data_IF_145496755958
#
_entry.id   IF_145496755958
#
_cell.length_a   1.000
_cell.length_b   1.000
_cell.length_c   1.000
_cell.angle_alpha   90.00
_cell.angle_beta   90.00
_cell.angle_gamma   90.00
#
_symmetry.space_group_name_H-M   'P 1'
#
loop_
_entity.id
_entity.type
_entity.pdbx_description
1 polymer ?
#
# COMPACT_ATOMS: atom_id res chain seq x y z
N UNK A 1 12.90 0.78 -36.57
CA UNK A 1 13.37 -0.07 -35.44
C UNK A 1 12.40 -1.01 -35.26
N UNK A 2 12.23 -2.22 -35.33
CA UNK A 2 11.47 -3.50 -35.09
C UNK A 2 10.50 -3.47 -33.81
N UNK A 3 9.06 -3.64 -33.97
CA UNK A 3 8.09 -3.39 -33.13
C UNK A 3 8.92 -4.65 -32.06
N UNK A 4 9.59 -5.14 -32.13
CA UNK A 4 9.88 -6.35 -31.13
C UNK A 4 10.53 -5.75 -29.61
N UNK A 5 11.87 -4.79 -30.33
CA UNK A 5 12.79 -4.29 -29.84
C UNK A 5 12.17 -3.24 -28.50
N UNK A 6 10.78 -2.61 -29.13
CA UNK A 6 10.44 -1.97 -28.26
C UNK A 6 9.39 -2.74 -27.58
N UNK A 7 8.85 -3.89 -27.67
CA UNK A 7 8.05 -4.66 -26.49
C UNK A 7 9.16 -4.92 -25.50
N UNK A 8 10.51 -5.72 -25.82
CA UNK A 8 11.25 -5.84 -25.00
C UNK A 8 11.90 -5.10 -23.74
N UNK A 9 12.23 -3.57 -24.58
CA UNK A 9 12.48 -2.32 -23.46
C UNK A 9 11.48 -2.49 -22.82
N UNK A 10 10.45 -2.26 -22.95
CA UNK A 10 9.03 -2.06 -22.06
C UNK A 10 9.29 -3.42 -20.84
N UNK A 11 9.47 -4.82 -21.47
CA UNK A 11 9.33 -5.88 -21.04
C UNK A 11 10.45 -5.53 -19.23
N UNK A 12 11.69 -4.92 -19.86
CA UNK A 12 12.64 -5.06 -19.26
C UNK A 12 13.05 -3.89 -17.72
N UNK A 13 12.03 -3.01 -18.62
CA UNK A 13 11.69 -1.71 -17.69
C UNK A 13 10.78 -1.97 -16.42
N UNK A 14 9.47 -3.10 -16.89
CA UNK A 14 8.42 -3.44 -16.24
C UNK A 14 9.35 -4.34 -14.81
N UNK A 15 10.33 -4.73 -15.63
CA UNK A 15 11.23 -6.00 -14.29
C UNK A 15 11.95 -5.07 -13.39
N UNK A 16 12.74 -3.67 -13.92
CA UNK A 16 13.25 -3.42 -13.12
C UNK A 16 12.38 -1.95 -11.84
N UNK A 17 10.86 -1.64 -12.95
CA UNK A 17 10.49 -1.28 -11.83
C UNK A 17 9.69 -2.20 -10.68
N UNK A 18 9.67 -3.38 -10.69
CA UNK A 18 9.18 -4.48 -9.86
C UNK A 18 10.76 -4.75 -8.55
N UNK A 19 11.66 -3.97 -9.55
CA UNK A 19 12.75 -4.63 -8.64
C UNK A 19 13.00 -3.30 -7.61
N UNK A 20 13.29 -2.20 -8.26
CA UNK A 20 12.76 -0.60 -7.58
C UNK A 20 12.21 -1.12 -6.34
N UNK A 21 10.61 -1.67 -6.79
CA UNK A 21 9.54 -1.15 -5.76
C UNK A 21 10.29 -2.08 -4.77
N UNK A 22 10.77 -3.52 -4.83
CA UNK A 22 11.15 -4.28 -4.00
C UNK A 22 12.43 -3.60 -2.98
N UNK A 23 13.65 -3.15 -3.72
CA UNK A 23 14.74 -2.44 -3.01
C UNK A 23 14.40 -1.33 -2.39
N UNK A 24 13.48 -0.60 -2.78
CA UNK A 24 13.21 0.69 -1.66
C UNK A 24 12.56 0.55 -0.93
N UNK A 25 10.88 -0.57 -0.65
CA UNK A 25 10.78 -1.25 0.60
C UNK A 25 11.66 -1.72 1.50
N UNK A 26 12.38 -2.27 1.17
CA UNK A 26 13.92 -3.03 1.37
C UNK A 26 14.15 -1.98 2.56
N UNK A 27 14.52 -0.42 1.88
CA UNK A 27 15.53 0.07 2.62
C UNK A 27 14.95 0.67 3.41
N UNK A 28 12.98 1.27 3.45
CA UNK A 28 12.65 2.66 4.13
C UNK A 28 11.22 1.96 4.67
N UNK A 29 11.01 0.73 4.76
CA UNK A 29 10.02 0.06 5.47
C UNK A 29 10.45 -0.27 6.95
N UNK A 30 10.23 0.58 7.86
CA UNK A 30 10.08 0.23 9.37
C UNK A 30 9.37 -1.20 9.97
N UNK A 31 8.22 -1.86 9.16
CA UNK A 31 7.81 -2.87 9.67
C UNK A 31 8.72 -4.21 8.90
N UNK A 32 9.55 -4.96 9.84
CA UNK A 32 10.33 -5.92 9.54
C UNK A 32 9.54 -6.53 8.42
N UNK A 33 8.40 -7.48 9.21
CA UNK A 33 7.83 -8.70 8.91
C UNK A 33 7.29 -8.39 7.39
N UNK A 34 6.20 -7.30 7.27
CA UNK A 34 5.29 -6.94 6.00
C UNK A 34 6.45 -6.72 5.02
N UNK A 35 7.76 -6.40 4.79
CA UNK A 35 8.68 -5.59 4.02
C UNK A 35 8.89 -7.09 3.52
N UNK A 36 9.79 -8.02 4.31
CA UNK A 36 10.21 -9.03 3.85
C UNK A 36 8.82 -9.58 2.92
N UNK A 37 8.07 -9.92 3.43
CA UNK A 37 6.92 -10.39 2.47
C UNK A 37 6.68 -10.05 1.50
N UNK A 38 6.74 -8.47 1.32
CA UNK A 38 6.18 -8.00 0.18
C UNK A 38 7.45 -7.87 -0.78
N UNK A 39 8.87 -7.89 -1.04
CA UNK A 39 9.92 -7.55 -1.21
C UNK A 39 10.03 -8.67 -1.75
N UNK A 40 9.77 -10.25 -1.14
CA UNK A 40 9.52 -11.50 -2.00
C UNK A 40 8.62 -11.34 -2.89
N UNK A 41 7.39 -11.12 -2.72
CA UNK A 41 6.38 -10.99 -3.79
C UNK A 41 6.74 -10.26 -4.99
N UNK A 42 7.21 -8.79 -4.80
CA UNK A 42 7.71 -7.86 -6.21
C UNK A 42 9.14 -8.50 -6.84
N UNK A 43 10.22 -9.09 -5.91
CA UNK A 43 11.07 -9.70 -6.71
C UNK A 43 10.20 -11.27 -7.36
N UNK A 44 9.62 -12.20 -7.20
CA UNK A 44 9.04 -12.71 -7.96
C UNK A 44 8.03 -12.20 -8.93
N UNK A 45 7.65 -11.30 -8.98
CA UNK A 45 7.02 -10.31 -10.25
C UNK A 45 8.10 -9.86 -11.06
N UNK A 46 9.53 -9.15 -10.61
CA UNK A 46 10.32 -8.74 -11.46
C UNK A 46 11.00 -9.70 -11.66
N UNK A 47 11.26 -11.29 -11.46
CA UNK A 47 11.93 -12.28 -12.11
C UNK A 47 10.63 -13.06 -13.51
N UNK A 48 9.94 -12.89 -13.09
CA UNK A 48 8.92 -13.44 -14.12
C UNK A 48 8.63 -12.72 -15.35
N UNK A 49 8.75 -11.67 -15.19
CA UNK A 49 9.10 -10.18 -16.25
C UNK A 49 9.93 -10.51 -17.05
N UNK A 50 11.04 -10.66 -16.62
CA UNK A 50 12.68 -10.67 -16.67
C UNK A 50 13.11 -11.63 -17.42
N UNK A 51 12.46 -12.58 -17.25
CA UNK A 51 12.29 -14.40 -17.81
C UNK A 51 11.47 -14.26 -19.23
N UNK A 52 10.56 -13.48 -18.90
CA UNK A 52 9.55 -13.58 -20.13
C UNK A 52 10.54 -12.43 -21.50
N UNK A 53 11.11 -11.37 -21.05
CA UNK A 53 12.07 -10.71 -21.57
C UNK A 53 13.04 -11.21 -22.47
N UNK A 54 14.20 -12.28 -21.77
CA UNK A 54 15.20 -12.62 -21.87
C UNK A 54 14.30 -13.70 -22.87
N UNK A 55 13.86 -14.49 -22.23
CA UNK A 55 12.91 -15.47 -23.20
C UNK A 55 12.92 -14.93 -24.79
N UNK A 56 12.17 -13.77 -24.76
CA UNK A 56 11.93 -13.44 -26.36
C UNK A 56 13.41 -12.81 -26.82
N UNK A 57 14.33 -12.16 -26.36
CA UNK A 57 15.63 -11.73 -26.57
C UNK A 57 16.72 -12.48 -27.27
N UNK A 58 16.72 -14.13 -26.36
CA UNK A 58 18.13 -14.56 -26.89
C UNK A 58 17.54 -15.41 -28.19
N UNK A 59 18.04 -15.70 -29.07
CA UNK A 59 18.04 -16.63 -30.36
C UNK A 59 18.58 -18.12 -30.09
N UNK A 60 18.93 -18.79 -29.25
CA UNK A 60 19.58 -19.74 -28.77
C UNK A 60 18.48 -20.69 -28.42
N UNK A 61 17.80 -21.52 -28.53
CA UNK A 61 16.66 -22.17 -27.98
C UNK A 61 17.12 -22.93 -26.84
N UNK A 62 18.17 -23.41 -26.36
CA UNK A 62 18.40 -23.94 -25.10
C UNK A 62 18.49 -23.11 -24.33
N UNK A 63 18.83 -21.36 -24.52
CA UNK A 63 19.02 -20.65 -23.47
C UNK A 63 17.54 -20.28 -23.62
N UNK A 64 16.50 -20.15 -24.37
CA UNK A 64 15.21 -19.98 -24.40
C UNK A 64 14.66 -21.05 -23.75
N UNK A 65 14.97 -22.67 -23.47
CA UNK A 65 14.52 -23.19 -22.95
C UNK A 65 14.51 -23.20 -21.16
N UNK A 66 15.92 -22.80 -20.97
CA UNK A 66 16.16 -22.39 -19.25
C UNK A 66 15.10 -21.22 -19.08
N UNK A 67 14.99 -20.45 -19.98
CA UNK A 67 14.52 -18.64 -19.32
C UNK A 67 13.18 -19.05 -19.09
N UNK A 68 12.42 -20.33 -19.91
CA UNK A 68 10.87 -20.84 -19.81
C UNK A 68 10.96 -21.57 -18.92
N UNK A 69 11.64 -21.80 -18.44
CA UNK A 69 11.61 -22.78 -16.82
C UNK A 69 11.80 -22.01 -16.15
N UNK A 70 12.69 -20.90 -16.26
CA UNK A 70 12.43 -19.82 -15.06
C UNK A 70 11.01 -19.17 -15.05
N UNK A 71 10.83 -18.38 -15.83
CA UNK A 71 9.71 -17.91 -15.68
C UNK A 71 8.11 -18.42 -15.28
N UNK A 72 8.15 -19.77 -15.46
CA UNK A 72 6.70 -20.81 -15.34
C UNK A 72 7.12 -20.95 -13.63
N UNK A 73 8.38 -20.96 -13.18
CA UNK A 73 8.62 -21.38 -11.71
C UNK A 73 8.41 -20.20 -11.17
N UNK A 74 9.18 -18.82 -11.42
CA UNK A 74 8.67 -17.91 -10.77
C UNK A 74 6.95 -17.11 -10.81
N UNK A 75 6.43 -17.58 -11.81
CA UNK A 75 5.03 -17.20 -11.79
C UNK A 75 4.58 -18.20 -10.81
N UNK A 76 5.13 -19.57 -10.66
CA UNK A 76 4.10 -20.40 -9.64
C UNK A 76 4.43 -19.96 -8.11
N UNK A 77 5.74 -19.11 -8.28
CA UNK A 77 6.03 -18.28 -6.79
C UNK A 77 5.25 -17.36 -6.12
N UNK A 78 4.51 -16.23 -7.34
CA UNK A 78 3.66 -15.43 -7.13
C UNK A 78 2.55 -15.67 -6.24
N UNK A 79 1.81 -16.68 -6.39
CA UNK A 79 0.33 -16.64 -4.84
C UNK A 79 0.96 -17.08 -4.18
N UNK A 80 2.19 -17.99 -3.64
CA UNK A 80 2.21 -18.41 -2.80
C UNK A 80 2.92 -16.99 -1.60
N UNK A 81 3.69 -16.16 -2.61
CA UNK A 81 4.18 -15.16 -2.08
C UNK A 81 3.19 -13.86 -1.74
N UNK A 82 2.17 -13.96 -2.42
CA UNK A 82 0.84 -12.97 -2.37
C UNK A 82 0.14 -13.19 -1.15
N UNK A 83 0.49 -15.13 -1.25
CA UNK A 83 -0.46 -15.43 0.14
C UNK A 83 0.33 -14.60 1.77
N UNK A 84 1.65 -15.72 1.58
CA UNK A 84 1.90 -14.87 2.65
C UNK A 84 2.07 -13.86 2.59
N UNK A 85 2.26 -12.67 1.87
CA UNK A 85 2.14 -10.99 1.78
C UNK A 85 0.70 -10.79 2.43
N UNK A 86 -0.24 -11.06 2.22
CA UNK A 86 -1.76 -10.57 2.67
C UNK A 86 -1.61 -11.55 4.00
N UNK A 87 -1.39 -12.99 4.13
CA UNK A 87 -1.53 -12.96 5.89
C UNK A 87 -0.79 -12.47 6.52
N UNK A 88 0.57 -11.95 6.73
CA UNK A 88 1.27 -11.20 7.13
C UNK A 88 0.43 -9.12 7.20
N UNK A 89 -0.05 -9.34 6.60
CA UNK A 89 -0.29 -7.98 6.28
C UNK A 89 -2.18 -8.10 7.55
N UNK A 90 -2.37 -9.31 7.44
CA UNK A 90 -3.92 -9.49 8.28
C UNK A 90 -4.01 -9.54 9.74
N UNK A 91 -2.80 -10.71 9.55
CA UNK A 91 -2.51 -11.81 10.87
C UNK A 91 -1.37 -11.38 11.37
N UNK A 92 -0.50 -10.69 10.98
CA UNK A 92 0.97 -10.70 11.26
C UNK A 92 1.98 -11.55 11.16
N UNK A 93 3.42 -12.02 11.65
CA UNK A 93 3.87 -12.77 10.94
C UNK A 93 3.83 -14.05 10.85
N UNK A 94 4.15 -15.00 9.95
CA UNK A 94 3.86 -16.47 9.75
C UNK A 94 4.99 -17.02 10.58
N UNK A 95 4.69 -18.14 11.55
CA UNK A 95 5.51 -19.08 12.20
C UNK A 95 6.76 -19.72 11.21
N UNK A 96 7.75 -20.30 11.57
CA UNK A 96 9.00 -20.73 10.48
C UNK A 96 8.26 -21.91 10.01
N UNK A 97 7.41 -22.62 10.90
CA UNK A 97 6.66 -24.06 10.40
C UNK A 97 5.94 -23.81 8.78
N UNK A 98 5.11 -22.86 9.74
CA UNK A 98 3.71 -22.37 8.79
C UNK A 98 4.63 -21.72 6.94
N UNK A 99 5.71 -21.00 6.98
CA UNK A 99 6.66 -20.53 5.85
C UNK A 99 6.87 -21.86 5.45
N UNK A 100 7.66 -22.55 5.79
CA UNK A 100 7.87 -24.40 5.11
C UNK A 100 6.95 -24.77 4.84
N UNK A 101 5.35 -24.91 5.37
CA UNK A 101 4.43 -25.32 4.49
C UNK A 101 4.33 -24.61 3.44
N UNK A 102 4.00 -23.95 3.78
CA UNK A 102 3.34 -22.53 2.58
C UNK A 102 4.53 -23.05 1.21
N UNK A 103 5.86 -23.05 1.23
CA UNK A 103 6.46 -22.83 1.01
C UNK A 103 6.87 -24.59 0.07
N UNK A 104 6.89 -25.52 0.59
CA UNK A 104 7.11 -26.74 0.32
C UNK A 104 5.49 -26.77 -0.85
N UNK A 105 4.58 -26.18 -0.98
CA UNK A 105 3.62 -25.83 -2.64
C UNK A 105 4.46 -25.95 -3.66
N UNK A 106 5.67 -25.08 -3.85
CA UNK A 106 6.43 -24.86 -5.08
C UNK A 106 6.88 -26.50 -5.29
N UNK A 107 7.71 -27.50 -4.34
CA UNK A 107 7.95 -28.06 -4.65
C UNK A 107 7.25 -28.92 -6.38
N UNK A 108 6.11 -29.06 -6.34
CA UNK A 108 5.29 -29.76 -7.65
C UNK A 108 5.61 -28.86 -8.87
N UNK A 109 5.27 -27.35 -8.93
CA UNK A 109 6.25 -26.25 -9.96
C UNK A 109 7.42 -26.75 -9.81
N UNK A 110 8.44 -27.60 -9.34
CA UNK A 110 9.77 -27.14 -9.39
C UNK A 110 10.02 -28.42 -10.09
N UNK A 111 9.57 -29.76 -9.99
CA UNK A 111 9.33 -30.80 -10.67
C UNK A 111 8.98 -30.94 -12.04
N UNK A 112 7.84 -29.95 -11.83
CA UNK A 112 6.85 -30.08 -13.36
C UNK A 112 7.80 -28.97 -14.18
N UNK A 113 8.86 -28.13 -13.85
CA UNK A 113 9.36 -27.18 -14.61
C UNK A 113 10.68 -28.07 -15.25
N UNK A 114 11.66 -29.56 -14.40
CA UNK A 114 12.84 -29.73 -14.29
C UNK A 114 12.13 -31.32 -15.14
N UNK A 115 10.78 -31.91 -14.85
CA UNK A 115 10.49 -33.23 -15.79
C UNK A 115 10.26 -32.88 -17.16
N UNK A 116 10.83 -33.47 -18.15
CA UNK A 116 10.73 -33.10 -19.17
C UNK A 116 8.45 -33.71 -19.82
N UNK A 117 8.38 -32.45 -20.63
CA UNK A 117 6.79 -33.07 -20.94
C UNK A 117 6.13 -32.55 -20.01
N UNK A 118 6.12 -32.29 -18.89
CA UNK A 118 5.17 -31.60 -17.32
C UNK A 118 4.80 -30.71 -17.82
N UNK A 119 5.56 -29.76 -17.82
CA UNK A 119 4.95 -28.28 -18.10
C UNK A 119 5.37 -27.92 -18.99
N UNK A 120 6.41 -27.92 -19.79
CA UNK A 120 6.92 -27.84 -21.20
C UNK A 120 7.30 -29.00 -21.85
N UNK A 121 6.50 -29.31 -23.23
CA UNK A 121 6.26 -29.68 -24.03
C UNK A 121 7.69 -29.57 -25.23
N UNK A 122 7.89 -28.36 -25.58
CA UNK A 122 8.83 -28.00 -26.94
C UNK A 122 8.90 -26.30 -26.88
N UNK A 123 9.43 -25.82 -27.43
CA UNK A 123 9.87 -24.41 -27.92
C UNK A 123 9.54 -24.33 -29.47
N UNK A 124 8.64 -23.87 -30.21
CA UNK A 124 9.13 -23.92 -31.50
C UNK A 124 9.20 -21.86 -32.20
N UNK A 125 9.63 -21.70 -33.26
CA UNK A 125 9.28 -20.72 -33.56
C UNK A 125 8.54 -20.29 -34.49
N UNK A 126 7.36 -19.01 -34.32
CA UNK A 126 6.49 -18.32 -35.29
C UNK A 126 7.12 -17.53 -35.79
N UNK A 127 6.49 -17.09 -36.57
CA UNK A 127 6.20 -15.21 -37.46
C UNK A 127 6.00 -14.24 -36.14
N UNK A 128 5.49 -14.71 -35.19
CA UNK A 128 4.92 -13.44 -34.12
C UNK A 128 6.54 -13.97 -32.93
N UNK A 129 7.44 -14.76 -33.06
CA UNK A 129 7.97 -15.33 -32.03
C UNK A 129 7.99 -16.31 -31.06
N UNK A 130 9.03 -16.66 -30.26
CA UNK A 130 8.75 -17.98 -29.89
C UNK A 130 7.62 -18.56 -29.11
N UNK A 131 7.19 -19.37 -29.04
CA UNK A 131 6.46 -20.16 -28.71
C UNK A 131 6.54 -21.04 -27.62
N UNK A 132 5.93 -21.63 -26.57
CA UNK A 132 6.48 -22.73 -25.32
C UNK A 132 5.03 -23.70 -25.14
N UNK A 133 5.15 -24.72 -26.30
CA UNK A 133 3.94 -25.54 -26.14
C UNK A 133 4.12 -26.33 -25.29
N UNK A 134 2.72 -26.07 -24.73
CA UNK A 134 2.14 -26.77 -23.22
C UNK A 134 2.85 -28.47 -23.01
N UNK A 135 2.88 -28.53 -21.73
CA UNK A 135 3.18 -30.25 -21.54
C UNK A 135 1.91 -31.03 -20.39
N UNK A 136 1.69 -31.76 -20.71
CA UNK A 136 0.25 -32.38 -19.68
C UNK A 136 0.08 -31.85 -18.81
N UNK A 137 1.31 -31.58 -17.68
CA UNK A 137 0.69 -31.05 -16.06
C UNK A 137 0.32 -29.63 -16.38
N UNK A 138 0.46 -28.57 -17.72
CA UNK A 138 -0.02 -27.46 -17.39
C UNK A 138 -1.15 -26.57 -16.89
N UNK A 139 -2.12 -27.65 -17.47
CA UNK A 139 -3.75 -27.19 -16.74
C UNK A 139 -3.35 -27.18 -15.55
N UNK A 140 -3.00 -28.36 -14.87
CA UNK A 140 -2.77 -28.33 -13.27
C UNK A 140 -2.23 -27.17 -12.74
N UNK A 141 -1.15 -26.72 -13.35
CA UNK A 141 -0.43 -25.61 -13.05
C UNK A 141 -1.23 -24.39 -13.14
N UNK A 142 -2.01 -24.01 -14.00
CA UNK A 142 -2.93 -22.96 -14.27
C UNK A 142 -4.35 -23.49 -13.12
N UNK A 143 -4.63 -24.50 -12.91
CA UNK A 143 -5.55 -24.63 -11.29
C UNK A 143 -5.08 -23.98 -10.27
N UNK A 144 -3.82 -24.69 -10.07
CA UNK A 144 -2.99 -24.90 -8.98
C UNK A 144 -2.82 -22.80 -8.76
N UNK A 145 -2.52 -22.06 -9.57
CA UNK A 145 -2.10 -20.65 -9.77
C UNK A 145 -3.82 -20.29 -9.69
N UNK A 146 -4.54 -20.31 -10.05
CA UNK A 146 -6.25 -19.52 -10.07
C UNK A 146 -6.40 -20.08 -8.16
N UNK A 147 -6.53 -21.30 -7.84
CA UNK A 147 -6.88 -21.67 -6.46
C UNK A 147 -6.12 -20.95 -5.46
N UNK A 148 -4.68 -20.44 -5.35
CA UNK A 148 -3.94 -19.61 -4.45
C UNK A 148 -4.33 -18.56 -4.56
N UNK A 149 -3.83 -17.61 -6.39
CA UNK A 149 -4.32 -16.00 -6.11
C UNK A 149 -5.83 -16.24 -5.33
N UNK A 150 -6.92 -17.04 -6.01
CA UNK A 150 -8.02 -16.88 -5.21
C UNK A 150 -8.00 -16.96 -3.55
N UNK A 151 -7.57 -17.69 -3.35
CA UNK A 151 -7.22 -17.78 -1.52
C UNK A 151 -6.68 -16.64 -1.00
N UNK A 152 -5.09 -16.21 -1.98
CA UNK A 152 -5.50 -14.78 -1.07
C UNK A 152 -6.08 -13.90 -1.39
N UNK A 153 -6.89 -13.30 -2.45
CA UNK A 153 -7.98 -12.46 -2.69
C UNK A 153 -9.16 -12.92 -1.42
N UNK A 154 -9.56 -13.60 -1.72
CA UNK A 154 -10.50 -14.27 -0.40
C UNK A 154 -10.16 -13.62 1.07
N UNK A 155 -9.16 -13.90 1.23
CA UNK A 155 -8.49 -13.52 2.73
C UNK A 155 -8.81 -11.87 2.72
N UNK A 156 -8.04 -11.31 1.85
CA UNK A 156 -8.49 -9.85 1.57
C UNK A 156 -9.83 -9.31 1.79
N UNK A 157 -10.50 -9.96 1.00
CA UNK A 157 -12.04 -9.37 0.84
C UNK A 157 -12.66 -9.38 2.32
N UNK A 158 -12.36 -10.85 3.18
CA UNK A 158 -13.29 -10.87 4.08
C UNK A 158 -12.58 -10.33 5.11
N UNK A 159 -11.64 -10.10 5.12
CA UNK A 159 -10.90 -8.92 6.17
C UNK A 159 -11.39 -7.39 5.86
N UNK A 160 -11.40 -6.89 4.58
CA UNK A 160 -11.79 -5.75 3.95
C UNK A 160 -13.41 -5.41 4.80
N UNK A 161 -14.31 -6.90 4.46
CA UNK A 161 -15.60 -6.57 5.34
C UNK A 161 -15.67 -6.09 6.11
N UNK A 162 -14.86 -6.84 7.13
CA UNK A 162 -15.03 -6.64 8.63
C UNK A 162 -13.95 -5.39 9.30
N UNK A 163 -13.46 -4.53 8.32
CA UNK A 163 -12.33 -3.36 8.65
C UNK A 163 -13.20 -2.32 8.49
N UNK A 164 -12.59 -1.49 9.48
CA UNK A 164 -12.73 0.18 9.38
C UNK A 164 -11.87 0.73 9.09
N UNK A 165 -11.51 2.15 8.83
CA UNK A 165 -10.97 2.89 9.22
C UNK A 165 -9.86 3.11 8.11
N UNK A 166 -8.47 3.60 8.33
CA UNK A 166 -7.58 3.26 7.79
C UNK A 166 -6.99 2.09 7.50
N UNK A 167 -7.45 1.02 8.33
CA UNK A 167 -7.09 -0.39 8.24
C UNK A 167 -7.83 -1.25 6.67
N UNK A 168 -9.17 -0.16 6.80
CA UNK A 168 -10.08 -0.97 5.45
C UNK A 168 -9.53 -0.31 4.40
N UNK A 169 -9.06 0.82 4.34
CA UNK A 169 -8.72 1.71 3.15
C UNK A 169 -7.10 1.11 3.08
N UNK A 170 -6.25 0.93 3.66
CA UNK A 170 -4.95 0.12 3.57
C UNK A 170 -5.28 -1.34 2.48
N UNK A 171 -6.69 -1.81 2.64
CA UNK A 171 -6.53 -3.21 2.56
C UNK A 171 -6.97 -2.92 1.11
N UNK A 172 -8.03 -1.70 0.85
CA UNK A 172 -8.91 -1.49 -0.62
C UNK A 172 -7.49 -1.02 -1.37
N UNK A 173 -6.59 -0.14 -1.37
CA UNK A 173 -5.49 0.15 -1.48
C UNK A 173 -4.48 -1.28 -2.20
N UNK A 174 -4.09 -2.15 -1.24
CA UNK A 174 -3.87 -3.95 -1.80
C UNK A 174 -4.73 -4.16 -2.73
N UNK A 175 -6.17 -4.47 -2.70
CA UNK A 175 -6.82 -5.04 -3.31
C UNK A 175 -6.86 -4.55 -4.84
N UNK A 176 -7.44 -3.14 -4.93
CA UNK A 176 -7.50 -2.14 -6.06
C UNK A 176 -5.67 -2.38 -6.81
N UNK A 177 -4.46 -2.54 -5.89
CA UNK A 177 -2.94 -2.50 -7.14
C UNK A 177 -3.27 -3.74 -7.22
N UNK A 178 -3.37 -5.05 -7.01
CA UNK A 178 -3.00 -6.32 -7.32
C UNK A 178 -4.25 -7.21 -7.80
N UNK A 179 -5.84 -6.61 -8.00
CA UNK A 179 -6.64 -7.27 -8.70
C UNK A 179 -6.36 -7.35 -9.74
N UNK A 180 -6.36 -5.79 -10.12
CA UNK A 180 -6.31 -5.45 -11.81
C UNK A 180 -5.14 -6.44 -12.60
N UNK A 181 -4.00 -6.17 -11.82
CA UNK A 181 -2.67 -6.62 -12.31
C UNK A 181 -2.98 -8.19 -12.42
N UNK A 182 -3.34 -8.75 -11.52
CA UNK A 182 -3.83 -10.62 -11.40
C UNK A 182 -4.03 -10.67 -12.79
N UNK A 183 -5.48 -9.95 -12.69
CA UNK A 183 -6.51 -10.13 -13.95
C UNK A 183 -5.77 -9.94 -15.39
N UNK A 184 -4.84 -8.97 -15.77
CA UNK A 184 -4.33 -8.55 -16.80
C UNK A 184 -2.97 -10.01 -16.66
N UNK A 185 -2.14 -9.94 -15.82
CA UNK A 185 -1.53 -10.98 -15.72
C UNK A 185 -1.82 -12.49 -16.47
N UNK A 186 -2.98 -12.80 -15.58
CA UNK A 186 -3.46 -14.12 -15.45
C UNK A 186 -4.05 -14.09 -17.06
N UNK A 187 -4.76 -13.69 -17.27
CA UNK A 187 -5.28 -13.39 -18.72
C UNK A 187 -4.63 -13.54 -19.38
N UNK A 188 -3.70 -13.12 -19.98
CA UNK A 188 -2.56 -12.80 -21.22
C UNK A 188 -1.29 -14.10 -20.96
N UNK A 189 -1.21 -14.56 -19.67
CA UNK A 189 0.15 -15.45 -19.17
C UNK A 189 -0.35 -16.48 -18.43
N UNK A 190 -1.91 -17.06 -18.60
CA UNK A 190 -2.13 -18.12 -17.87
C UNK A 190 -3.12 -18.50 -18.95
N UNK A 191 -4.51 -17.66 -18.47
CA UNK A 191 -5.56 -18.10 -19.60
C UNK A 191 -5.46 -18.34 -20.98
N UNK A 192 -5.02 -16.90 -21.57
CA UNK A 192 -5.04 -17.04 -22.79
C UNK A 192 -4.45 -17.92 -23.37
N UNK A 193 -3.42 -18.56 -23.02
CA UNK A 193 -2.49 -19.48 -23.22
C UNK A 193 -2.84 -20.77 -23.40
N UNK A 194 -3.49 -21.17 -22.55
CA UNK A 194 -4.40 -22.55 -22.10
C UNK A 194 -5.46 -22.51 -23.07
N UNK A 195 -5.96 -21.30 -23.84
CA UNK A 195 -6.82 -21.53 -24.95
C UNK A 195 -6.13 -21.51 -26.09
N UNK A 196 -5.06 -21.51 -26.32
CA UNK A 196 -3.83 -22.23 -27.25
C UNK A 196 -3.18 -20.87 -28.35
N UNK A 197 -3.65 -19.68 -27.41
CA UNK A 197 -2.86 -18.80 -27.58
C UNK A 197 -1.65 -18.32 -27.14
N UNK A 198 -0.45 -18.05 -27.52
CA UNK A 198 1.02 -17.43 -27.16
C UNK A 198 1.08 -16.39 -27.24
N UNK A 199 0.67 -15.88 -28.46
CA UNK A 199 1.21 -14.79 -28.94
C UNK A 199 1.11 -13.14 -28.38
N UNK A 200 0.17 -13.44 -27.35
CA UNK A 200 0.18 -11.89 -26.55
C UNK A 200 1.20 -11.91 -25.44
N UNK A 201 1.46 -13.22 -25.20
CA UNK A 201 2.39 -13.19 -23.61
C UNK A 201 3.57 -11.98 -23.14
N UNK A 202 3.89 -11.51 -24.04
CA UNK A 202 4.29 -9.90 -23.60
C UNK A 202 3.41 -8.64 -22.84
N UNK A 203 2.06 -8.90 -23.09
CA UNK A 203 1.31 -7.63 -22.31
C UNK A 203 1.09 -8.26 -21.18
N UNK A 204 0.79 -9.34 -20.22
CA UNK A 204 0.73 -9.66 -18.90
C UNK A 204 1.77 -9.33 -18.24
N UNK A 205 3.12 -8.87 -18.83
CA UNK A 205 3.51 -8.38 -17.36
C UNK A 205 3.40 -6.84 -17.37
N UNK A 206 3.29 -5.84 -18.40
CA UNK A 206 2.97 -4.53 -18.39
C UNK A 206 2.03 -4.10 -16.94
N UNK A 207 1.23 -5.35 -16.48
CA UNK A 207 0.66 -5.35 -15.35
C UNK A 207 1.33 -4.84 -14.40
N UNK A 208 2.35 -5.20 -14.19
CA UNK A 208 3.31 -4.49 -13.17
C UNK A 208 3.55 -2.94 -12.93
N UNK A 209 3.57 -2.17 -14.08
CA UNK A 209 3.33 -0.86 -14.25
C UNK A 209 1.78 -0.12 -13.17
N UNK A 210 0.55 -0.92 -13.37
CA UNK A 210 -0.24 -0.44 -13.00
C UNK A 210 -0.24 -1.36 -11.21
N UNK A 211 0.45 -1.94 -10.52
CA UNK A 211 0.56 -2.35 -9.50
C UNK A 211 1.82 -1.19 -8.98
N UNK A 212 2.95 -1.34 -9.69
CA UNK A 212 3.96 -0.48 -9.31
C UNK A 212 3.35 0.92 -8.49
N UNK A 213 2.47 1.16 -9.65
CA UNK A 213 2.03 2.67 -9.41
C UNK A 213 0.57 2.78 -8.65
N UNK A 214 0.06 1.79 -8.42
CA UNK A 214 -0.94 2.14 -6.97
C UNK A 214 -0.49 1.57 -5.73
N UNK A 215 0.46 0.87 -5.93
CA UNK A 215 1.01 0.46 -3.91
C UNK A 215 2.14 2.01 -4.06
N UNK A 216 3.06 2.60 -5.30
CA UNK A 216 3.49 3.53 -4.54
C UNK A 216 2.72 4.63 -3.96
N UNK A 217 1.52 4.94 -4.67
CA UNK A 217 0.50 5.60 -4.10
C UNK A 217 0.08 5.51 -2.91
N UNK A 218 -0.02 3.85 -2.52
CA UNK A 218 -0.93 3.29 -1.25
C UNK A 218 0.12 3.76 -0.30
N UNK A 219 1.32 3.81 -0.50
CA UNK A 219 2.82 3.76 0.16
C UNK A 219 3.08 5.00 1.01
N UNK A 220 2.96 6.07 -0.20
CA UNK A 220 2.47 7.42 0.43
C UNK A 220 1.49 8.13 1.63
N UNK A 221 0.44 7.64 0.84
CA UNK A 221 -0.81 8.29 1.39
C UNK A 221 -1.42 7.57 2.28
N UNK A 222 -1.03 6.25 2.81
CA UNK A 222 -1.61 5.40 3.80
C UNK A 222 -1.18 4.57 4.62
N UNK A 223 0.28 4.77 4.68
CA UNK A 223 1.15 4.22 4.99
C UNK A 223 1.25 3.11 5.24
N UNK A 224 1.39 1.99 4.31
CA UNK A 224 1.19 0.90 4.50
C UNK A 224 2.27 -0.01 5.00
N UNK A 225 3.41 0.45 5.12
CA UNK A 225 4.69 -0.06 5.19
C UNK A 225 5.13 0.78 6.65
N UNK A 226 4.98 1.69 7.31
CA UNK A 226 5.50 2.31 8.17
C UNK A 226 6.59 3.56 7.71
N UNK A 227 6.65 3.39 6.31
CA UNK A 227 7.82 4.27 5.59
C UNK A 227 7.43 5.99 6.21
N UNK A 228 8.76 6.22 6.13
CA UNK A 228 8.63 7.97 6.17
C UNK A 228 8.55 8.97 5.46
N UNK A 229 7.88 10.12 6.06
CA UNK A 229 7.18 11.01 4.81
C UNK A 229 8.05 11.18 3.79
N UNK A 230 9.54 11.72 3.88
CA UNK A 230 10.00 11.90 2.96
C UNK A 230 10.82 10.81 2.23
N UNK A 231 10.78 9.76 2.84
CA UNK A 231 10.89 8.53 1.42
C UNK A 231 9.97 8.39 0.45
N UNK A 232 8.28 8.57 1.36
CA UNK A 232 7.23 8.34 1.00
C UNK A 232 7.21 9.02 -0.73
N UNK A 233 7.51 10.45 -0.50
CA UNK A 233 7.57 11.45 -1.80
C UNK A 233 8.42 10.93 -2.77
N UNK A 234 9.83 10.00 -2.02
CA UNK A 234 10.58 9.73 -3.13
C UNK A 234 9.56 8.48 -4.24
N UNK A 235 9.11 7.81 -3.60
CA UNK A 235 8.39 6.76 -3.76
C UNK A 235 7.12 7.40 -5.32
N UNK A 236 6.65 8.48 -5.06
CA UNK A 236 5.03 9.00 -5.78
C UNK A 236 6.46 9.52 -7.18
N UNK A 237 7.71 9.92 -6.82
CA UNK A 237 8.17 10.80 -7.92
C UNK A 237 9.38 9.47 -8.98
N UNK A 238 9.28 8.89 -8.47
CA UNK A 238 9.88 7.29 -9.32
C UNK A 238 8.74 7.17 -9.97
N UNK A 239 7.52 7.00 -9.28
CA UNK A 239 6.36 6.15 -9.94
C UNK A 239 6.00 7.09 -10.84
N UNK A 240 6.00 8.35 -11.38
CA UNK A 240 5.40 9.56 -12.20
C UNK A 240 6.63 8.99 -13.22
N UNK A 241 8.45 9.47 -12.67
CA UNK A 241 8.94 9.16 -13.73
C UNK A 241 8.64 7.58 -14.91
N UNK A 242 8.46 6.30 -13.81
CA UNK A 242 8.08 5.56 -14.42
C UNK A 242 6.87 5.31 -15.39
N UNK A 243 6.08 6.23 -15.30
CA UNK A 243 4.85 6.32 -16.01
C UNK A 243 4.73 7.63 -17.19
N UNK A 244 5.82 8.52 -16.76
CA UNK A 244 6.66 9.25 -18.29
C UNK A 244 7.32 8.46 -18.97
N UNK A 245 8.17 7.69 -18.74
CA UNK A 245 9.30 6.72 -19.48
C UNK A 245 8.02 5.81 -20.18
N UNK A 246 7.18 5.47 -19.30
CA UNK A 246 6.14 4.49 -20.69
C UNK A 246 5.30 5.36 -21.68
N UNK A 247 5.49 6.33 -21.86
CA UNK A 247 4.64 7.21 -22.36
C UNK A 247 5.14 7.79 -23.31
N UNK A 248 6.55 8.28 -23.14
CA UNK A 248 7.76 9.05 -23.61
C UNK A 248 7.98 7.92 -24.46
N UNK A 249 8.90 6.68 -23.87
CA UNK A 249 9.95 6.42 -24.93
C UNK A 249 9.34 5.69 -26.11
N UNK A 250 8.23 5.24 -26.49
CA UNK A 250 7.96 4.89 -28.03
C UNK A 250 8.09 6.38 -29.08
N UNK A 251 8.31 7.21 -28.16
CA UNK A 251 8.49 8.51 -29.15
C UNK A 251 10.05 8.69 -29.47
N UNK A 252 10.75 8.23 -28.53
CA UNK A 252 11.97 7.91 -28.77
C UNK A 252 12.65 7.30 -30.21
N UNK A 253 11.59 6.32 -30.00
CA UNK A 253 11.72 5.41 -31.27
C UNK A 253 11.53 5.64 -32.58
N UNK A 254 10.28 5.97 -32.53
CA UNK A 254 9.15 6.20 -33.43
C UNK A 254 10.02 7.96 -34.41
N UNK A 255 10.14 8.34 -33.49
CA UNK A 255 10.83 10.05 -34.17
C UNK A 255 11.86 10.48 -33.82
N UNK A 256 12.97 9.50 -33.74
CA UNK A 256 14.23 9.36 -33.07
C UNK A 256 14.88 10.52 -32.36
N UNK A 257 13.55 11.11 -31.38
CA UNK A 257 14.27 12.08 -29.87
C UNK A 257 15.50 11.69 -29.46
N UNK A 258 16.47 12.48 -29.63
CA UNK A 258 17.43 12.39 -28.29
C UNK A 258 17.05 11.86 -27.10
N UNK A 259 17.71 11.22 -26.10
CA UNK A 259 17.28 10.33 -25.13
C UNK A 259 17.35 12.10 -24.26
N UNK A 260 18.10 13.52 -23.96
CA UNK A 260 18.10 14.29 -23.25
C UNK A 260 16.62 15.12 -23.41
N UNK A 261 15.99 15.04 -24.30
CA UNK A 261 14.66 15.46 -24.48
C UNK A 261 13.58 14.60 -23.98
N UNK A 262 13.55 13.47 -23.75
CA UNK A 262 12.73 12.92 -22.88
C UNK A 262 13.20 13.07 -21.67
N UNK A 263 13.93 13.63 -21.56
CA UNK A 263 14.72 13.48 -19.82
C UNK A 263 13.83 14.81 -19.58
N UNK A 264 13.69 15.82 -20.48
CA UNK A 264 13.23 17.35 -20.30
C UNK A 264 11.90 17.43 -20.39
N UNK A 265 11.16 16.48 -21.30
CA UNK A 265 9.76 16.14 -21.42
C UNK A 265 9.23 15.45 -20.18
N UNK A 266 10.24 14.25 -19.78
CA UNK A 266 9.02 13.81 -18.55
C UNK A 266 9.20 14.77 -17.24
N UNK A 267 10.62 15.21 -17.17
CA UNK A 267 10.66 16.89 -16.10
C UNK A 267 9.69 17.39 -16.70
N UNK A 268 8.85 18.17 -17.33
CA UNK A 268 8.03 19.20 -17.86
C UNK A 268 6.58 18.32 -17.39
N UNK A 269 6.38 17.25 -18.08
CA UNK A 269 4.98 16.42 -17.96
C UNK A 269 4.75 16.33 -16.08
N UNK A 270 5.57 15.91 -15.76
CA UNK A 270 5.69 14.74 -14.08
C UNK A 270 4.78 15.58 -13.26
N UNK A 271 4.79 16.57 -13.43
CA UNK A 271 3.94 17.78 -12.40
C UNK A 271 2.22 17.78 -12.91
N UNK A 272 2.10 17.72 -14.03
CA UNK A 272 0.77 17.65 -14.87
C UNK A 272 0.17 16.21 -14.69
N UNK A 273 1.12 15.07 -15.13
CA UNK A 273 0.53 13.66 -14.50
C UNK A 273 0.58 13.63 -12.79
N UNK A 274 1.02 14.12 -12.23
CA UNK A 274 0.80 14.07 -10.84
C UNK A 274 -0.58 14.61 -10.70
N UNK A 275 -0.54 16.42 -10.96
CA UNK A 275 -1.65 16.84 -10.91
C UNK A 275 -3.65 15.80 -11.89
N UNK A 276 -3.26 14.93 -12.90
CA UNK A 276 -3.97 14.33 -13.16
C UNK A 276 -4.33 13.00 -12.16
N UNK A 277 -3.11 12.60 -11.87
CA UNK A 277 -3.82 11.29 -11.26
C UNK A 277 -3.97 11.78 -10.11
N UNK A 278 -4.03 13.19 -9.36
CA UNK A 278 -4.46 13.12 -7.57
C UNK A 278 -5.88 13.52 -8.11
N UNK A 279 -6.47 14.57 -9.33
CA UNK A 279 -7.68 14.79 -9.65
C UNK A 279 -8.40 13.25 -10.43
N UNK A 280 -7.80 12.15 -10.92
CA UNK A 280 -8.63 11.00 -11.16
C UNK A 280 -8.62 9.90 -10.10
N UNK A 281 -7.85 9.86 -9.19
CA UNK A 281 -7.83 8.77 -7.96
C UNK A 281 -8.43 9.90 -6.70
N UNK A 282 -8.48 11.17 -6.73
CA UNK A 282 -9.20 11.85 -5.53
C UNK A 282 -10.89 11.56 -5.63
N UNK A 283 -11.57 11.79 -6.78
CA UNK A 283 -12.49 11.39 -6.84
C UNK A 283 -13.83 10.20 -6.08
N UNK A 284 -12.65 9.32 -7.01
CA UNK A 284 -13.07 7.61 -7.04
C UNK A 284 -12.99 7.16 -5.61
N UNK A 285 -12.17 7.56 -5.01
CA UNK A 285 -11.08 7.34 -3.91
C UNK A 285 -11.43 8.43 -2.40
N UNK A 286 -11.90 9.29 -2.51
CA UNK A 286 -12.31 10.91 -1.80
C UNK A 286 -13.31 11.75 -1.54
N UNK A 287 -14.06 11.15 -1.22
CA UNK A 287 -15.21 12.27 -1.41
C UNK A 287 -15.07 13.50 -0.32
N UNK A 288 -14.03 13.74 0.22
CA UNK A 288 -14.15 14.42 1.58
C UNK A 288 -12.87 15.78 1.72
N UNK A 289 -12.36 15.86 0.64
CA UNK A 289 -10.77 16.85 0.76
C UNK A 289 -11.37 18.41 1.27
N UNK A 290 -12.84 18.53 0.43
CA UNK A 290 -13.41 19.82 0.79
C UNK A 290 -12.94 20.58 2.11
N UNK A 291 -13.02 19.94 3.30
CA UNK A 291 -12.93 20.14 4.72
C UNK A 291 -11.56 20.53 5.24
N UNK A 292 -10.98 19.84 4.81
CA UNK A 292 -9.28 20.21 5.38
C UNK A 292 -8.78 21.63 4.63
N UNK A 293 -8.89 22.07 3.57
CA UNK A 293 -8.64 23.54 3.15
C UNK A 293 -9.63 24.65 4.47
N UNK A 294 -10.33 24.37 4.80
CA UNK A 294 -11.24 25.37 5.38
C UNK A 294 -10.65 25.53 6.41
N UNK A 295 -10.43 24.22 7.32
CA UNK A 295 -9.93 23.94 8.41
C UNK A 295 -8.09 24.86 8.68
N UNK A 296 -7.42 24.15 7.59
CA UNK A 296 -6.29 24.68 7.41
C UNK A 296 -6.24 26.31 7.16
N UNK A 297 -6.99 26.99 6.75
CA UNK A 297 -7.14 28.71 6.55
C UNK A 297 -7.57 29.06 7.85
N UNK A 298 -8.29 28.13 8.74
CA UNK A 298 -8.49 28.72 10.33
C UNK A 298 -7.24 28.61 11.12
N UNK A 299 -6.63 27.74 10.88
CA UNK A 299 -4.96 27.70 12.25
C UNK A 299 -3.91 28.59 11.05
N UNK A 300 -3.82 28.59 9.55
CA UNK A 300 -2.68 29.43 9.29
C UNK A 300 -2.96 31.01 9.42
N UNK A 301 -3.96 31.53 9.65
CA UNK A 301 -4.49 32.73 10.13
C UNK A 301 -4.46 33.64 11.89
N UNK A 302 -3.84 32.32 12.84
CA UNK A 302 -4.20 32.80 14.05
C UNK A 302 -2.45 32.00 15.15
N UNK A 303 -1.76 33.16 14.97
CA UNK A 303 -0.29 32.81 15.35
C UNK A 303 -0.06 32.14 16.94
N UNK A 304 -0.91 32.68 17.57
CA UNK A 304 -1.70 32.69 19.06
C UNK A 304 -2.67 32.00 19.86
N UNK A 305 -3.04 31.25 19.89
CA UNK A 305 -4.66 31.11 20.03
C UNK A 305 -4.72 30.69 21.45
N UNK A 306 -5.58 31.31 22.65
CA UNK A 306 -6.01 31.03 23.74
C UNK A 306 -6.46 29.85 23.85
N UNK A 307 -6.58 29.38 24.81
CA UNK A 307 -7.68 28.29 25.36
C UNK A 307 -8.95 28.31 25.01
N UNK A 308 -9.19 29.57 25.34
CA UNK A 308 -10.96 29.42 24.60
C UNK A 308 -10.90 29.37 23.13
N UNK A 309 -10.02 29.88 22.59
CA UNK A 309 -10.19 29.92 20.59
C UNK A 309 -9.75 28.64 20.51
N UNK A 310 -8.76 27.65 21.14
CA UNK A 310 -8.38 26.32 21.25
C UNK A 310 -9.97 25.80 21.08
N UNK A 311 -10.65 26.07 22.17
CA UNK A 311 -11.94 24.84 22.94
C UNK A 311 -12.49 25.45 21.15
N UNK A 312 -13.05 26.74 20.84
CA UNK A 312 -14.12 26.95 19.99
C UNK A 312 -13.78 26.53 18.17
N UNK A 313 -12.19 26.42 18.34
CA UNK A 313 -11.94 25.63 16.86
C UNK A 313 -12.14 23.93 17.09
N UNK A 314 -11.72 23.75 18.11
CA UNK A 314 -11.94 22.22 18.19
C UNK A 314 -13.48 22.23 18.01
N UNK A 315 -14.84 22.61 18.81
CA UNK A 315 -15.84 22.80 18.35
C UNK A 315 -16.60 22.65 16.79
N UNK A 316 -15.88 24.11 16.59
CA UNK A 316 -16.01 24.09 14.92
C UNK A 316 -15.89 22.46 14.03
N UNK A 317 -14.99 22.48 14.58
CA UNK A 317 -14.10 21.04 13.99
C UNK A 317 -15.09 19.92 14.21
N UNK A 318 -14.91 19.62 15.20
CA UNK A 318 -15.87 18.63 16.21
C UNK A 318 -17.70 18.61 14.95
N UNK A 319 -18.02 19.72 15.13
CA UNK A 319 -19.21 19.94 14.49
C UNK A 319 -19.44 19.46 12.86
N UNK A 320 -18.00 20.01 12.44
CA UNK A 320 -17.96 19.85 10.56
C UNK A 320 -17.56 18.46 10.80
N UNK A 321 -17.05 17.84 11.05
CA UNK A 321 -16.57 16.62 11.09
C UNK A 321 -17.61 15.54 11.11
N UNK A 322 -18.59 15.91 12.30
CA UNK A 322 -19.56 15.08 12.59
C UNK A 322 -18.74 13.93 13.51
N UNK A 323 -18.04 14.26 14.19
CA UNK A 323 -17.93 12.96 15.36
C UNK A 323 -19.05 13.20 16.47
N UNK A 324 -18.99 11.72 17.24
CA UNK A 324 -19.46 11.18 18.32
C UNK A 324 -19.14 12.01 19.65
N UNK A 325 -18.19 12.00 19.81
CA UNK A 325 -17.67 12.51 21.25
C UNK A 325 -16.29 13.56 20.94
N UNK A 326 -15.92 14.28 21.76
CA UNK A 326 -14.45 15.19 21.71
C UNK A 326 -14.31 15.65 23.41
N UNK A 327 -13.13 15.75 23.59
CA UNK A 327 -12.64 16.43 25.01
C UNK A 327 -11.49 16.84 24.75
N UNK A 328 -10.86 18.22 25.36
CA UNK A 328 -9.85 18.65 25.19
C UNK A 328 -9.33 18.50 26.43
N UNK A 329 -8.33 18.48 26.94
CA UNK A 329 -7.91 18.48 28.10
C UNK A 329 -6.72 19.29 28.30
N UNK A 330 -6.63 20.60 29.56
CA UNK A 330 -5.21 21.39 29.59
C UNK A 330 -4.41 20.95 30.86
N UNK A 331 -3.11 20.52 31.22
CA UNK A 331 -2.38 20.28 32.24
C UNK A 331 -2.68 21.39 33.37
N UNK A 332 -3.35 21.45 34.43
CA UNK A 332 -2.79 22.00 35.54
C UNK A 332 -1.70 22.00 36.20
N UNK A 333 -0.83 22.83 36.43
CA UNK A 333 0.60 22.94 37.25
C UNK A 333 0.20 22.50 38.84
N UNK A 334 -0.62 23.12 39.41
CA UNK A 334 -1.21 23.73 40.96
C UNK A 334 -1.42 21.78 41.16
N UNK A 335 -2.06 21.14 40.36
CA UNK A 335 -2.31 19.27 40.45
C UNK A 335 -2.26 18.63 40.21
N UNK A 336 -1.05 18.72 39.39
CA UNK A 336 -0.04 17.77 38.15
C UNK A 336 -1.12 16.64 37.94
N UNK A 337 -2.36 17.66 36.94
CA UNK A 337 -3.22 16.49 36.29
C UNK A 337 -3.48 17.59 35.07
N UNK A 338 -4.09 16.31 34.18
CA UNK A 338 -4.45 17.14 33.05
C UNK A 338 -6.37 17.25 32.93
N UNK A 339 -6.60 18.63 33.32
CA UNK A 339 -8.45 18.99 33.53
C UNK A 339 -8.84 18.98 32.27
N UNK A 340 -10.30 18.81 32.31
CA UNK A 340 -11.30 18.81 30.81
C UNK A 340 -11.78 20.19 30.82
N UNK A 341 -11.23 20.78 29.63
CA UNK A 341 -11.63 21.87 29.54
C UNK A 341 -12.91 22.44 28.45
N UNK A 342 -12.88 21.52 27.60
CA UNK A 342 -14.40 22.20 26.70
C UNK A 342 -14.44 20.32 26.22
N UNK A 343 -15.57 19.70 25.93
CA UNK A 343 -15.68 18.08 26.12
C UNK A 343 -17.31 18.24 25.43
N UNK A 344 -17.68 17.23 24.39
CA UNK A 344 -18.91 16.86 24.23
C UNK A 344 -19.41 15.63 23.86
N UNK A 345 -20.87 15.07 23.48
CA UNK A 345 -20.55 13.66 23.45
C UNK A 345 -20.24 12.60 24.13
N UNK A 346 -19.67 13.28 25.53
CA UNK A 346 -19.27 12.02 26.84
C UNK A 346 -20.54 11.87 27.80
N UNK A 347 -21.68 12.07 27.51
CA UNK A 347 -22.95 11.43 28.38
C UNK A 347 -22.54 10.47 28.88
N UNK A 348 -22.99 10.41 30.12
CA UNK A 348 -23.11 9.25 31.39
C UNK A 348 -21.12 8.69 31.32
N UNK A 349 -20.28 8.74 30.73
CA UNK A 349 -18.95 9.07 31.09
C UNK A 349 -18.48 10.10 31.77
N UNK A 350 -18.90 11.53 31.49
CA UNK A 350 -18.25 12.34 32.26
C UNK A 350 -19.31 12.67 33.10
N UNK A 351 -18.88 13.35 34.69
CA UNK A 351 -19.73 13.71 35.57
C UNK A 351 -19.65 15.28 35.69
N UNK A 352 -20.76 15.71 34.43
CA UNK A 352 -20.84 17.43 34.56
C UNK A 352 -21.24 18.07 35.82
N UNK A 353 -21.53 17.31 37.13
CA UNK A 353 -21.93 18.47 38.00
C UNK A 353 -20.31 18.75 38.28
N UNK A 354 -19.67 17.48 38.49
CA UNK A 354 -17.85 17.41 39.24
C UNK A 354 -16.61 17.45 37.94
N UNK A 355 -16.75 17.82 36.87
CA UNK A 355 -16.00 17.42 35.60
C UNK A 355 -14.30 17.48 36.17
N UNK A 356 -14.22 18.76 36.44
CA UNK A 356 -12.85 19.17 36.62
C UNK A 356 -12.28 18.24 38.03
N UNK A 357 -12.59 17.34 38.66
CA UNK A 357 -12.42 16.77 39.97
C UNK A 357 -12.36 15.22 39.18
N UNK A 358 -13.49 15.09 39.09
CA UNK A 358 -13.66 13.11 38.56
C UNK A 358 -12.94 12.95 37.13
N UNK A 359 -12.69 13.21 36.14
CA UNK A 359 -12.51 13.39 35.21
C UNK A 359 -11.16 13.54 34.82
N UNK A 360 -9.91 13.74 35.74
CA UNK A 360 -8.92 14.21 35.19
C UNK A 360 -7.97 13.07 34.99
N UNK A 361 -7.09 13.22 34.34
CA UNK A 361 -6.28 12.18 33.97
C UNK A 361 -4.58 12.50 34.30
N UNK A 362 -4.07 11.76 35.15
CA UNK A 362 -2.90 11.65 35.98
C UNK A 362 -1.62 12.00 35.40
N UNK A 363 -0.44 12.62 35.42
CA UNK A 363 0.46 12.38 35.16
C UNK A 363 1.22 11.47 34.55
N UNK A 364 1.01 10.40 35.37
CA UNK A 364 1.62 8.88 35.45
C UNK A 364 0.75 7.93 34.55
N UNK A 365 -0.23 8.80 34.41
CA UNK A 365 -1.36 7.60 33.62
C UNK A 365 -0.87 7.10 32.17
N UNK A 366 -0.73 5.70 31.93
CA UNK A 366 -0.46 5.16 30.67
C UNK A 366 -0.56 5.55 29.37
N UNK A 367 -1.68 6.46 28.94
CA UNK A 367 -2.26 7.78 28.12
C UNK A 367 -0.88 8.50 27.91
N UNK A 368 -0.50 9.19 29.06
CA UNK A 368 0.16 10.44 29.25
C UNK A 368 1.97 10.01 28.80
N UNK A 369 2.20 9.32 29.78
CA UNK A 369 3.54 8.42 29.46
C UNK A 369 3.53 8.61 28.25
N UNK A 370 2.28 7.09 27.56
CA UNK A 370 2.49 7.18 26.37
C UNK A 370 2.86 8.32 25.03
N UNK A 371 1.98 8.89 25.49
CA UNK A 371 1.91 10.38 24.35
C UNK A 371 3.03 10.90 24.45
N UNK A 372 4.04 11.48 25.77
CA UNK A 372 4.79 12.01 26.02
C UNK A 372 6.36 11.10 25.37
N UNK A 373 6.40 10.01 25.30
CA UNK A 373 7.20 9.16 24.45
C UNK A 373 7.20 9.70 23.11
N UNK A 374 5.83 9.40 22.91
CA UNK A 374 5.67 9.50 21.01
C UNK A 374 5.90 10.61 20.48
N UNK A 375 5.85 11.56 21.17
CA UNK A 375 5.53 12.96 20.70
C UNK A 375 4.33 13.24 19.31
N UNK A 376 3.72 12.18 19.02
CA UNK A 376 3.17 11.97 17.88
C UNK A 376 1.33 11.97 18.30
N UNK A 377 0.60 12.41 17.02
CA UNK A 377 -0.64 11.67 17.30
C UNK A 377 -1.28 10.04 17.38
N UNK A 378 -2.03 9.61 18.24
CA UNK A 378 -1.89 8.03 18.17
C UNK A 378 -3.02 7.87 18.01
N UNK A 379 -3.75 6.68 17.10
CA UNK A 379 -4.64 6.12 17.42
C UNK A 379 -4.74 5.02 18.06
N UNK A 380 -6.32 4.50 18.54
CA UNK A 380 -6.56 3.57 19.45
C UNK A 380 -5.80 2.01 18.53
N UNK A 381 -6.46 1.74 17.15
CA UNK A 381 -5.74 0.83 16.13
C UNK A 381 -4.44 0.63 16.15
N UNK A 382 -3.67 1.44 16.12
CA UNK A 382 -2.29 1.65 15.77
C UNK A 382 -1.76 1.05 17.36
N UNK A 383 -2.02 0.81 18.60
CA UNK A 383 -1.73 0.73 19.97
C UNK A 383 -1.71 -0.65 20.34
N UNK A 384 -0.58 -0.75 20.87
CA UNK A 384 -0.64 -3.06 21.18
C UNK A 384 -1.11 -2.25 23.00
N UNK A 385 -0.40 -0.87 23.30
CA UNK A 385 -0.46 -1.34 25.07
C UNK A 385 -2.09 -1.44 25.29
N UNK A 386 -2.43 -2.10 26.36
CA UNK A 386 -3.71 -2.72 26.79
C UNK A 386 -4.63 -1.57 27.37
N UNK A 387 -3.36 -1.03 28.70
CA UNK A 387 -3.57 0.04 29.34
C UNK A 387 -4.12 1.74 29.08
N UNK A 388 -3.53 1.62 27.57
CA UNK A 388 -3.42 2.90 26.76
C UNK A 388 -4.90 2.95 26.28
N UNK A 389 -5.08 1.73 25.79
CA UNK A 389 -6.15 1.83 24.94
C UNK A 389 -7.81 1.59 25.78
N UNK A 390 -7.45 0.92 27.15
CA UNK A 390 -8.30 1.16 27.93
C UNK A 390 -8.81 2.60 28.67
N UNK A 391 -8.03 3.09 28.54
CA UNK A 391 -7.58 5.00 28.45
C UNK A 391 -8.42 5.32 27.78
N UNK A 392 -8.33 4.87 26.35
CA UNK A 392 -8.69 5.80 25.07
C UNK A 392 -10.23 5.72 25.13
N UNK A 393 -10.48 4.06 25.10
CA UNK A 393 -11.99 3.80 25.59
C UNK A 393 -12.79 3.80 26.89
N UNK A 394 -12.20 4.62 27.41
CA UNK A 394 -12.90 5.31 28.86
C UNK A 394 -13.11 6.69 28.57
N UNK A 395 -12.55 7.01 27.78
CA UNK A 395 -12.28 8.83 27.11
C UNK A 395 -13.73 8.77 25.29
N UNK A 396 -14.03 7.59 25.25
CA UNK A 396 -14.86 7.23 24.17
C UNK A 396 -13.99 7.64 22.91
N UNK A 397 -12.45 7.82 23.39
CA UNK A 397 -11.51 8.32 22.10
C UNK A 397 -11.25 7.14 21.16
N UNK A 398 -11.04 7.34 19.44
CA UNK A 398 -10.60 6.87 18.51
C UNK A 398 -8.75 7.31 18.29
N UNK A 399 -9.34 8.44 18.82
CA UNK A 399 -7.62 9.39 18.54
C UNK A 399 -7.43 10.37 19.63
N UNK A 400 -5.96 10.31 19.88
CA UNK A 400 -5.33 11.43 20.63
C UNK A 400 -4.51 12.22 20.45
N UNK A 401 -4.40 13.27 20.64
CA UNK A 401 -3.44 14.84 20.01
C UNK A 401 -2.92 15.09 21.07
N UNK A 402 -1.89 14.78 21.39
CA UNK A 402 -1.31 15.76 22.53
C UNK A 402 -0.51 17.21 21.68
N UNK A 403 -0.74 18.02 23.46
CA UNK A 403 -0.34 19.67 22.84
C UNK A 403 0.53 19.85 23.35
N UNK A 404 1.84 20.44 22.37
CA UNK A 404 3.37 20.89 23.14
C UNK A 404 3.26 21.88 23.14
N UNK A 405 3.73 22.38 24.27
CA UNK A 405 4.91 23.79 24.36
C UNK A 405 6.03 23.99 24.73
N UNK A 406 7.05 24.45 24.10
CA UNK A 406 8.07 24.13 24.77
C UNK A 406 9.11 23.01 24.74
N UNK A 407 8.62 21.86 24.39
CA UNK A 407 8.82 20.68 24.47
C UNK A 407 7.97 19.91 25.93
N UNK A 408 7.07 20.76 26.07
CA UNK A 408 6.49 20.06 27.65
C UNK A 408 5.04 19.36 27.16
N UNK A 409 4.40 18.57 27.20
CA UNK A 409 3.02 17.94 26.80
C UNK A 409 2.12 18.90 28.00
N UNK A 410 0.60 20.06 27.45
CA UNK A 410 0.34 21.03 27.77
C UNK A 410 -1.07 20.73 28.04
N UNK A 411 -1.48 19.81 26.53
CA UNK A 411 -3.08 19.45 26.68
C UNK A 411 -3.07 17.97 25.75
N UNK A 412 -4.09 17.85 25.85
CA UNK A 412 -4.50 16.39 25.09
C UNK A 412 -6.30 16.42 24.37
N UNK A 413 -6.03 16.43 23.23
CA UNK A 413 -7.50 16.61 22.44
C UNK A 413 -7.25 15.02 22.05
N UNK A 414 -8.48 14.57 22.33
CA UNK A 414 -9.33 13.17 22.28
C UNK A 414 -10.23 13.43 21.01
N UNK A 415 -10.40 12.86 20.56
CA UNK A 415 -11.76 12.70 19.26
C UNK A 415 -12.23 10.94 19.01
N UNK A 416 -13.97 10.61 19.54
CA UNK A 416 -14.18 9.92 18.43
C UNK A 416 -14.54 8.91 17.81
N UNK A 417 -15.42 8.76 17.31
CA UNK A 417 -15.69 7.94 16.27
C UNK A 417 -16.68 9.13 15.45
N UNK A 418 -16.23 9.37 13.76
CA UNK A 418 -17.25 9.67 13.39
C UNK A 418 -18.64 9.32 12.94
N UNK A 419 -19.70 10.17 13.44
CA UNK A 419 -21.04 9.93 13.08
C UNK A 419 -21.38 8.87 11.99
N UNK A 420 -20.42 9.32 11.03
CA UNK A 420 -20.75 8.56 9.51
C UNK A 420 -19.93 6.88 9.90
N UNK A 421 -19.34 6.53 10.76
CA UNK A 421 -18.79 5.24 11.16
C UNK A 421 -17.59 5.09 10.01
N UNK A 422 -17.35 6.19 9.67
CA UNK A 422 -16.11 6.07 8.83
C UNK A 422 -14.71 6.62 9.94
N UNK A 423 -13.77 6.27 9.60
CA UNK A 423 -12.44 6.34 10.41
C UNK A 423 -12.19 7.38 9.70
N UNK A 424 -10.94 8.41 10.73
CA UNK A 424 -10.20 9.57 10.24
C UNK A 424 -8.99 9.02 9.08
N UNK A 425 -9.41 10.12 8.50
CA UNK A 425 -7.76 9.69 7.39
C UNK A 425 -6.86 10.81 7.59
N UNK A 426 -5.72 10.61 7.34
CA UNK A 426 -4.01 11.65 7.60
C UNK A 426 -4.83 12.90 7.58
N UNK A 427 -5.17 12.99 6.28
CA UNK A 427 -5.87 14.86 5.99
C UNK A 427 -6.62 14.79 7.52
N UNK A 428 -7.26 14.19 8.07
CA UNK A 428 -8.15 14.69 9.44
C UNK A 428 -7.27 14.96 10.76
N UNK A 429 -5.97 14.89 10.67
CA UNK A 429 -5.01 14.85 11.65
C UNK A 429 -4.21 15.89 11.55
N UNK A 430 -4.14 16.40 10.07
CA UNK A 430 -2.65 17.25 9.72
C UNK A 430 -3.86 18.85 9.82
#
# INVERSE_FOLDING_TARGET
MNKDVIINLFLLFAAISDFILATFVFLRSKNEELKHSFVLLCTWLGLWTLGIAIFRIVEDIKIAYFWNQEFIFTAGMIPLSFIHFIHTLINGPLSLKKKIFLYAHAIPILIGVIVPGALIKDIVIRDWGKESILGYAYPIYGAYFTVYMSYGFLQLIREYIKAKGLYKLRLKYIFFSTLPSTLIGAFFNLYLILLGNYKYIWVGPYCSFVFAFIVAYAILKHRLMGIELASRYLAVYISYVLVDVLIFLPFIFLFKFPPILLLLLCALSSPYIHQLVDKFLRPTIFSKYSYWEKLKSFFDNKVFLTSGQLAEAVKEVYDLIGIDSFSLFLYSRDRDVYVPYEYEGLEGVFDEEQAEFLNVIYSDDPLVLYLKEKQEIIMKEEIENKDVISQLEGLKATISIPLFTSGELVGILNLGEKKTKESYYEEDIR
#
